data_IF_580511332291
#
_entry.id   IF_580511332291
#
_cell.length_a   1.000
_cell.length_b   1.000
_cell.length_c   1.000
_cell.angle_alpha   90.00
_cell.angle_beta   90.00
_cell.angle_gamma   90.00
#
_symmetry.space_group_name_H-M   'P 1'
#
loop_
_entity.id
_entity.type
_entity.pdbx_description
1 polymer ?
#
# COMPACT_ATOMS: atom_id res chain seq x y z
N UNK A 1 -11.65 -28.74 -22.98
CA UNK A 1 -11.73 -27.19 -22.20
C UNK A 1 -10.99 -26.93 -21.72
N UNK A 2 -9.42 -27.39 -21.35
CA UNK A 2 -8.75 -27.40 -19.69
C UNK A 2 -8.36 -25.62 -20.01
N UNK A 3 -7.94 -25.27 -21.26
CA UNK A 3 -6.63 -24.50 -21.68
C UNK A 3 -6.69 -23.22 -21.11
N UNK A 4 -8.11 -22.71 -20.97
CA UNK A 4 -8.65 -21.22 -20.78
C UNK A 4 -8.93 -20.90 -19.08
N UNK A 5 -9.59 -21.87 -18.61
CA UNK A 5 -9.29 -21.78 -16.98
C UNK A 5 -7.91 -21.72 -16.42
N UNK A 6 -6.90 -22.54 -16.62
CA UNK A 6 -5.83 -22.72 -15.82
C UNK A 6 -4.97 -21.39 -16.40
N UNK A 7 -5.44 -20.82 -17.58
CA UNK A 7 -4.23 -19.57 -17.68
C UNK A 7 -5.35 -18.21 -16.93
N UNK A 8 -6.62 -18.60 -17.08
CA UNK A 8 -6.74 -17.59 -15.88
C UNK A 8 -6.46 -17.13 -14.40
N UNK A 9 -6.33 -18.61 -14.28
CA UNK A 9 -6.29 -18.67 -12.55
C UNK A 9 -4.72 -18.39 -12.46
N UNK A 10 -3.37 -18.47 -13.31
CA UNK A 10 -2.32 -18.41 -13.52
C UNK A 10 -2.28 -16.90 -13.17
N UNK A 11 -3.73 -16.23 -14.26
CA UNK A 11 -3.09 -14.19 -14.27
C UNK A 11 -3.43 -13.71 -12.79
N UNK A 12 -4.74 -14.14 -12.35
CA UNK A 12 -4.99 -13.85 -10.95
C UNK A 12 -4.17 -13.91 -9.33
N UNK A 13 -3.37 -15.06 -9.85
CA UNK A 13 -2.43 -15.72 -8.88
C UNK A 13 -1.71 -14.91 -9.15
N UNK A 14 -0.68 -14.55 -9.94
CA UNK A 14 0.38 -13.71 -10.31
C UNK A 14 -0.11 -12.20 -9.95
N UNK A 15 -1.11 -11.74 -10.16
CA UNK A 15 -1.48 -10.64 -9.53
C UNK A 15 -1.54 -10.44 -8.06
N UNK A 16 -2.18 -11.41 -7.14
CA UNK A 16 -2.70 -11.38 -5.94
C UNK A 16 -1.01 -11.42 -5.38
N UNK A 17 -0.24 -11.76 -6.31
CA UNK A 17 1.66 -11.87 -5.48
C UNK A 17 1.92 -10.83 -5.72
N UNK A 18 1.96 -10.25 -6.54
CA UNK A 18 2.16 -8.60 -7.02
C UNK A 18 1.94 -7.63 -5.85
N UNK A 19 0.51 -7.83 -5.51
CA UNK A 19 -0.19 -6.92 -4.82
C UNK A 19 0.54 -7.56 -3.19
N UNK A 20 0.75 -8.41 -3.12
CA UNK A 20 1.51 -8.69 -1.71
C UNK A 20 3.05 -8.01 -1.97
N UNK A 21 3.49 -8.73 -2.37
CA UNK A 21 5.13 -7.85 -2.76
C UNK A 21 5.19 -6.89 -2.79
N UNK A 22 4.25 -5.96 -3.30
CA UNK A 22 3.92 -4.13 -2.94
C UNK A 22 3.67 -4.08 -1.94
N UNK A 23 2.73 -4.77 -1.06
CA UNK A 23 2.45 -4.16 0.32
C UNK A 23 3.47 -4.40 0.94
N UNK A 24 4.11 -5.26 0.92
CA UNK A 24 5.30 -5.97 1.72
C UNK A 24 6.74 -4.72 1.81
N UNK A 25 6.86 -4.74 0.77
CA UNK A 25 7.97 -3.59 0.50
C UNK A 25 7.50 -2.17 1.22
N UNK A 26 6.67 -1.72 0.71
CA UNK A 26 6.06 -0.72 1.30
C UNK A 26 6.00 -0.26 2.74
N UNK A 27 5.34 -1.43 3.32
CA UNK A 27 5.37 -1.53 4.94
C UNK A 27 6.61 -1.48 5.73
N UNK A 28 7.68 -2.56 4.37
CA UNK A 28 9.11 -2.04 5.58
C UNK A 28 9.65 -0.78 5.40
N UNK A 29 9.66 0.02 3.99
CA UNK A 29 9.85 1.71 4.41
C UNK A 29 8.98 2.66 5.23
N UNK A 30 7.26 2.46 5.71
CA UNK A 30 6.99 2.48 6.89
C UNK A 30 7.15 2.96 7.67
N UNK A 31 7.82 1.29 8.22
CA UNK A 31 8.64 1.10 9.35
C UNK A 31 9.49 1.76 9.85
N UNK A 32 10.48 1.70 8.60
CA UNK A 32 11.72 2.69 8.70
C UNK A 32 11.67 4.25 9.34
N UNK A 33 10.82 4.73 8.23
CA UNK A 33 10.43 6.04 8.13
C UNK A 33 9.52 6.21 9.95
N UNK A 34 8.25 5.44 9.96
CA UNK A 34 7.62 5.75 11.72
C UNK A 34 8.77 5.73 12.44
N UNK A 35 10.09 4.41 12.13
CA UNK A 35 11.05 4.86 13.47
C UNK A 35 12.17 5.84 13.41
N UNK A 36 11.93 6.48 12.58
CA UNK A 36 13.54 7.68 12.43
C UNK A 36 12.35 8.99 12.83
N UNK A 37 11.64 8.77 12.56
CA UNK A 37 10.58 10.25 12.45
C UNK A 37 9.74 9.85 14.44
N UNK A 38 9.84 8.92 15.24
CA UNK A 38 9.85 8.85 16.54
C UNK A 38 11.09 8.83 17.08
N UNK A 39 12.34 8.86 16.59
CA UNK A 39 13.70 9.46 17.27
C UNK A 39 13.96 10.41 16.94
N UNK A 40 12.87 11.31 16.29
CA UNK A 40 13.08 13.15 16.43
C UNK A 40 14.32 13.18 14.94
N UNK A 41 14.25 11.99 14.07
CA UNK A 41 14.84 12.81 12.67
C UNK A 41 14.35 13.36 11.95
N UNK A 42 14.39 14.32 10.71
CA UNK A 42 13.62 14.76 9.93
C UNK A 42 12.73 14.23 9.43
N UNK A 43 11.27 15.09 9.21
CA UNK A 43 10.17 14.94 8.91
C UNK A 43 9.06 15.05 10.24
N UNK A 44 9.80 14.68 11.92
CA UNK A 44 8.50 14.69 12.82
C UNK A 44 7.62 15.42 12.80
N UNK A 45 7.94 16.45 12.10
CA UNK A 45 6.63 17.69 12.03
C UNK A 45 5.82 17.59 10.49
N UNK A 46 6.47 16.68 9.69
CA UNK A 46 5.54 16.98 8.26
C UNK A 46 5.00 16.29 7.89
N UNK A 47 4.07 16.59 6.99
CA UNK A 47 2.57 15.46 6.75
C UNK A 47 3.02 14.34 5.82
N UNK A 48 2.62 13.31 6.21
CA UNK A 48 1.69 12.31 6.95
C UNK A 48 2.54 12.80 8.26
N UNK A 49 1.53 12.95 9.68
CA UNK A 49 2.04 12.67 10.65
C UNK A 49 2.05 11.18 10.73
N UNK A 50 3.09 10.64 11.71
CA UNK A 50 3.81 9.52 12.48
C UNK A 50 2.05 8.65 12.43
N UNK A 51 0.80 9.26 13.34
CA UNK A 51 -0.41 8.67 13.50
C UNK A 51 -1.10 8.43 11.58
N UNK A 52 -0.51 9.03 10.91
CA UNK A 52 -1.65 8.99 10.40
C UNK A 52 -0.15 7.91 9.24
N UNK A 53 0.79 7.71 8.88
CA UNK A 53 2.07 6.36 8.51
C UNK A 53 1.66 5.34 9.52
N UNK A 54 1.09 5.16 10.57
CA UNK A 54 0.52 4.18 11.49
C UNK A 54 -0.68 3.44 11.31
N UNK A 55 -1.23 4.37 10.72
CA UNK A 55 -2.98 4.57 9.85
C UNK A 55 -2.83 3.37 8.63
N UNK A 56 -2.05 3.90 8.05
CA UNK A 56 -1.49 3.50 6.47
C UNK A 56 -1.00 2.50 7.07
N UNK A 57 -0.12 2.18 8.02
CA UNK A 57 0.36 0.66 7.78
C UNK A 57 -1.05 -0.66 8.43
N UNK A 58 -2.01 0.08 9.18
CA UNK A 58 -2.78 -0.98 9.06
C UNK A 58 -3.67 -1.39 8.50
N UNK A 59 -4.18 -0.16 7.47
CA UNK A 59 -4.72 -0.24 6.54
C UNK A 59 -4.39 -1.35 5.10
N UNK A 60 -2.94 -1.30 4.76
CA UNK A 60 -2.16 -2.39 4.07
C UNK A 60 -2.09 -3.42 4.42
N UNK A 61 -1.81 -3.73 6.33
CA UNK A 61 -2.25 -5.04 6.53
C UNK A 61 -3.73 -5.99 6.62
N UNK A 62 -4.74 -5.02 6.50
CA UNK A 62 -5.84 -5.43 6.05
C UNK A 62 -6.14 -5.86 4.91
N UNK A 63 -5.47 -4.72 3.79
CA UNK A 63 -5.28 -5.19 2.09
C UNK A 63 -4.34 -6.18 1.76
N UNK A 64 -3.36 -6.42 2.60
CA UNK A 64 -3.33 -8.15 2.23
C UNK A 64 -3.92 -9.11 2.84
N UNK A 65 -4.57 -9.05 3.76
CA UNK A 65 -5.56 -10.00 4.27
C UNK A 65 -6.64 -10.79 3.64
N UNK A 66 -7.42 -9.22 2.92
CA UNK A 66 -8.72 -9.16 2.37
C UNK A 66 -8.36 -9.87 1.02
N UNK A 67 -7.15 -8.91 -0.13
CA UNK A 67 -6.99 -9.20 -1.75
C UNK A 67 -8.11 -9.01 -2.14
N UNK A 68 -9.09 -8.02 -2.16
CA UNK A 68 -10.50 -8.00 -2.29
C UNK A 68 -10.35 -6.52 -2.62
N UNK A 69 -11.01 -5.88 -3.55
CA UNK A 69 -11.05 -4.02 -3.55
C UNK A 69 -12.34 -4.16 -3.12
N UNK A 70 -13.09 -4.62 -3.53
CA UNK A 70 -14.69 -4.99 -3.71
C UNK A 70 -15.04 -5.16 -1.86
N UNK A 71 -14.38 -5.83 -0.89
CA UNK A 71 -14.53 -6.20 0.46
C UNK A 71 -13.62 -5.15 1.36
N UNK A 72 -12.67 -4.50 0.54
CA UNK A 72 -12.02 -3.76 1.31
C UNK A 72 -11.31 -2.45 0.57
N UNK A 73 -11.84 -1.33 0.64
CA UNK A 73 -10.90 -0.08 -0.59
C UNK A 73 -10.02 0.58 0.50
N UNK A 74 -8.65 0.94 0.59
CA UNK A 74 -7.90 2.11 1.39
C UNK A 74 -8.53 3.57 1.58
N UNK A 75 -8.39 4.12 2.41
CA UNK A 75 -9.14 5.34 2.37
C UNK A 75 -7.79 6.21 1.70
N UNK A 76 -6.59 5.69 2.72
CA UNK A 76 -5.40 6.58 2.25
C UNK A 76 -4.68 6.96 0.83
N UNK A 77 -5.09 6.49 -0.26
CA UNK A 77 -4.99 6.99 -1.39
C UNK A 77 -5.56 8.10 -1.43
N UNK A 78 -6.93 8.73 -0.97
CA UNK A 78 -7.00 10.08 -0.80
C UNK A 78 -6.44 10.76 0.05
N UNK A 79 -6.65 10.44 0.92
CA UNK A 79 -5.56 11.45 1.96
C UNK A 79 -3.97 11.85 1.56
N UNK A 80 -3.38 11.13 0.55
CA UNK A 80 -2.27 11.64 0.09
C UNK A 80 -2.27 12.44 -1.30
N UNK A 81 -3.16 11.96 -2.09
CA UNK A 81 -3.68 13.11 -2.89
C UNK A 81 -4.07 14.26 -2.34
N UNK A 82 -4.71 14.67 -1.35
CA UNK A 82 -5.01 16.14 -1.02
C UNK A 82 -3.96 16.66 -0.22
N UNK A 83 -3.20 15.86 0.22
CA UNK A 83 -2.42 16.48 1.54
C UNK A 83 -0.38 16.02 1.36
N UNK A 84 -0.21 15.36 0.35
CA UNK A 84 1.26 15.17 0.81
C UNK A 84 2.01 15.49 -0.31
N UNK A 85 3.01 15.83 -0.05
CA UNK A 85 4.03 16.39 -0.75
C UNK A 85 4.70 15.36 -2.20
N UNK A 86 4.11 16.04 -3.48
CA UNK A 86 4.40 15.06 -5.06
C UNK A 86 5.36 14.50 -5.38
N UNK A 87 6.43 14.71 -4.47
CA UNK A 87 7.49 14.19 -4.63
C UNK A 87 7.86 13.19 -3.13
N UNK A 88 6.88 12.72 -2.44
CA UNK A 88 6.83 11.97 -1.70
C UNK A 88 7.19 10.16 -2.50
N UNK A 89 8.60 9.63 -2.02
CA UNK A 89 9.03 8.35 -3.28
C UNK A 89 7.72 7.17 -1.76
N UNK A 90 7.45 7.64 -0.85
CA UNK A 90 6.61 6.18 -0.21
C UNK A 90 5.27 6.59 -0.47
N UNK A 91 4.74 8.20 -1.10
CA UNK A 91 3.61 8.09 -1.46
C UNK A 91 3.42 7.61 -2.96
N UNK A 92 4.05 7.80 -3.77
CA UNK A 92 4.22 6.98 -5.15
C UNK A 92 4.09 5.73 -4.92
N UNK A 93 4.89 4.85 -4.18
CA UNK A 93 4.90 3.86 -3.74
C UNK A 93 3.29 3.04 -3.40
N UNK A 94 3.08 3.78 -2.18
CA UNK A 94 1.68 3.72 -1.59
C UNK A 94 0.14 3.82 -2.84
N UNK A 95 0.65 4.47 -3.81
CA UNK A 95 -0.58 4.74 -5.10
C UNK A 95 0.23 3.53 -5.88
N UNK A 96 1.12 3.11 -6.49
CA UNK A 96 1.13 1.97 -6.81
C UNK A 96 -0.07 1.08 -6.61
N UNK A 97 0.40 0.79 -4.99
CA UNK A 97 -0.40 -0.90 -4.24
C UNK A 97 -1.26 -0.53 -4.67
N UNK A 98 -2.45 0.67 -4.47
CA UNK A 98 -3.80 0.98 -4.54
C UNK A 98 -4.05 0.93 -6.16
N UNK A 99 -3.23 0.84 -7.37
CA UNK A 99 -3.49 1.05 -8.34
C UNK A 99 -3.33 -0.55 -8.96
N UNK A 100 -2.37 -1.36 -8.25
CA UNK A 100 -2.44 -2.55 -8.63
C UNK A 100 -3.54 -3.70 -7.85
N UNK A 101 -3.94 -3.14 -7.07
CA UNK A 101 -5.00 -3.46 -6.01
C UNK A 101 -6.25 -3.74 -6.51
N UNK A 102 -6.31 -2.33 -6.69
CA UNK A 102 -7.63 -2.16 -8.10
C UNK A 102 -8.00 -3.07 -9.03
N UNK A 103 -7.23 -3.83 -9.36
CA UNK A 103 -7.11 -5.20 -10.37
C UNK A 103 -7.42 -6.61 -10.28
N UNK A 104 -7.44 -6.37 -9.05
CA UNK A 104 -7.78 -8.07 -8.34
C UNK A 104 -9.41 -7.97 -8.02
#
# INVERSE_FOLDING_TARGET
>A
MNNKQNKNNRTAEKQHNKVISLIEDVLEDLSLEIEARKKGLPGMNEVPSVLQLESISHELIIMNRVLSPIKFYPTFARQIVDSWDIHSEIADKLLAVVQEYKKL
#
